data_IF_651899008911
#
_entry.id   IF_651899008911
#
_cell.length_a   1.000
_cell.length_b   1.000
_cell.length_c   1.000
_cell.angle_alpha   90.00
_cell.angle_beta   90.00
_cell.angle_gamma   90.00
#
_symmetry.space_group_name_H-M   'P 1'
#
loop_
_entity.id
_entity.type
_entity.pdbx_description
1 polymer ?
#
# COMPACT_ATOMS: atom_id res chain seq x y z
N UNK A 1 -3.70 74.52 23.55
CA UNK A 1 -4.55 73.27 23.71
C UNK A 1 -4.86 72.63 22.59
N UNK A 2 -4.64 71.36 22.90
CA UNK A 2 -4.79 69.59 22.15
C UNK A 2 -5.99 69.79 21.39
N UNK A 3 -5.69 69.47 19.98
CA UNK A 3 -6.84 68.63 19.19
C UNK A 3 -6.24 67.60 18.76
N UNK A 4 -6.75 66.49 19.47
CA UNK A 4 -6.66 65.06 19.12
C UNK A 4 -6.41 64.59 17.37
N UNK A 5 -5.22 64.31 16.86
CA UNK A 5 -5.68 63.60 15.78
C UNK A 5 -6.11 62.23 16.09
N UNK A 6 -7.40 62.08 15.70
CA UNK A 6 -8.23 60.44 15.59
C UNK A 6 -7.31 59.98 14.26
N UNK A 7 -6.59 58.80 14.48
CA UNK A 7 -5.82 57.70 13.15
C UNK A 7 -6.47 56.91 13.68
N UNK A 8 -7.69 56.77 12.47
CA UNK A 8 -8.35 55.55 12.12
C UNK A 8 -7.44 54.48 11.88
N UNK A 9 -7.39 53.21 12.42
CA UNK A 9 -6.32 52.27 12.31
C UNK A 9 -7.23 51.42 11.99
N UNK A 10 -7.34 51.15 10.61
CA UNK A 10 -7.82 50.01 9.64
C UNK A 10 -8.13 48.64 10.57
N UNK A 11 -6.80 48.20 11.13
CA UNK A 11 -6.78 46.74 12.16
C UNK A 11 -7.43 46.55 12.91
N UNK A 12 -8.11 47.85 13.70
CA UNK A 12 -8.63 47.13 14.73
C UNK A 12 -10.44 46.29 14.72
N UNK A 13 -11.22 46.91 13.46
CA UNK A 13 -12.24 45.75 13.16
C UNK A 13 -11.66 44.19 12.27
N UNK A 14 -10.31 44.42 12.07
CA UNK A 14 -10.22 42.25 11.75
C UNK A 14 -9.43 41.49 12.72
N UNK A 15 -9.18 42.73 14.06
CA UNK A 15 -8.87 41.63 15.71
C UNK A 15 -10.18 41.54 15.94
N UNK A 16 -11.10 42.28 16.12
CA UNK A 16 -12.60 41.59 16.77
C UNK A 16 -13.16 41.12 16.04
N UNK A 17 -13.38 40.43 14.78
CA UNK A 17 -14.35 39.63 13.35
C UNK A 17 -13.00 38.40 14.30
N UNK A 18 -11.91 38.55 14.18
CA UNK A 18 -11.55 37.16 14.60
C UNK A 18 -11.41 36.54 16.04
N UNK A 19 -11.50 37.35 16.92
CA UNK A 19 -11.82 37.01 18.17
C UNK A 19 -13.36 36.28 18.43
N UNK A 20 -14.27 36.95 17.29
CA UNK A 20 -15.57 36.51 17.78
C UNK A 20 -15.88 35.37 16.42
N UNK A 21 -15.30 34.80 15.64
CA UNK A 21 -15.36 33.46 15.31
C UNK A 21 -14.67 32.74 16.19
N UNK A 22 -13.76 32.82 16.89
CA UNK A 22 -12.87 31.82 18.19
C UNK A 22 -13.80 31.73 18.75
N UNK A 23 -14.13 32.32 19.68
CA UNK A 23 -15.02 31.97 20.44
C UNK A 23 -16.78 31.28 20.12
N UNK A 24 -17.21 31.59 18.48
CA UNK A 24 -18.00 30.66 18.11
C UNK A 24 -17.84 29.69 17.93
N UNK A 25 -16.29 29.08 17.41
CA UNK A 25 -16.07 27.81 17.14
C UNK A 25 -15.89 26.81 18.36
N UNK A 26 -15.24 27.95 19.13
CA UNK A 26 -15.33 27.21 21.25
C UNK A 26 -16.16 26.65 21.05
N UNK A 27 -17.12 27.08 21.48
CA UNK A 27 -18.16 27.25 21.98
C UNK A 27 -19.44 25.94 21.22
N UNK A 28 -19.01 25.86 19.46
CA UNK A 28 -19.53 24.72 18.84
C UNK A 28 -19.07 23.74 19.43
N UNK A 29 -17.47 23.81 19.89
CA UNK A 29 -16.79 22.53 19.88
C UNK A 29 -16.81 22.09 21.41
N UNK A 30 -17.74 22.84 22.26
CA UNK A 30 -18.39 22.58 23.86
C UNK A 30 -19.43 21.55 23.70
N UNK A 31 -20.21 22.07 22.64
CA UNK A 31 -21.78 21.48 22.54
C UNK A 31 -21.65 20.69 21.68
N UNK A 32 -20.45 20.40 21.07
CA UNK A 32 -20.47 18.49 19.81
C UNK A 32 -19.90 17.49 21.50
N UNK A 33 -18.92 18.54 22.52
CA UNK A 33 -18.56 17.37 24.16
C UNK A 33 -19.70 16.96 24.62
N UNK A 34 -20.58 18.11 24.90
CA UNK A 34 -21.65 18.20 25.72
C UNK A 34 -22.62 17.36 25.35
N UNK A 35 -23.36 17.22 23.84
CA UNK A 35 -23.80 16.27 23.38
C UNK A 35 -23.38 15.07 23.01
N UNK A 36 -22.30 14.48 23.26
CA UNK A 36 -21.47 13.29 22.69
C UNK A 36 -21.22 13.03 21.55
N UNK A 37 -21.33 13.91 20.37
CA UNK A 37 -21.32 13.97 19.11
C UNK A 37 -19.77 13.61 18.84
N UNK A 38 -18.67 13.89 19.24
CA UNK A 38 -17.52 13.32 18.91
C UNK A 38 -17.85 11.75 18.87
N UNK A 39 -18.66 11.48 20.14
CA UNK A 39 -18.86 9.48 20.53
C UNK A 39 -19.19 9.37 19.17
N UNK A 40 -20.60 9.61 18.75
CA UNK A 40 -21.60 9.87 17.53
C UNK A 40 -19.73 9.54 16.08
N UNK A 41 -19.12 10.62 16.11
CA UNK A 41 -17.85 10.58 14.96
C UNK A 41 -17.04 9.54 15.26
N UNK A 42 -16.91 9.01 16.44
CA UNK A 42 -16.21 7.85 16.52
C UNK A 42 -16.85 6.24 16.52
N UNK A 43 -18.11 6.05 17.15
CA UNK A 43 -18.82 4.91 16.39
C UNK A 43 -19.20 4.72 14.46
N UNK A 44 -19.06 6.04 14.26
CA UNK A 44 -19.55 6.18 12.72
C UNK A 44 -17.75 5.46 12.28
N UNK A 45 -16.95 6.05 12.40
CA UNK A 45 -15.35 6.06 11.95
C UNK A 45 -15.31 4.04 12.32
N UNK A 46 -15.41 3.89 13.65
CA UNK A 46 -15.06 2.33 13.30
C UNK A 46 -16.25 1.53 12.72
N UNK A 47 -17.17 2.03 11.90
CA UNK A 47 -18.20 1.08 11.30
C UNK A 47 -17.49 1.41 9.78
N UNK A 48 -16.91 2.23 9.41
CA UNK A 48 -16.16 2.36 7.98
C UNK A 48 -14.88 1.15 7.95
N UNK A 49 -14.64 0.78 6.65
CA UNK A 49 -13.74 0.19 6.06
C UNK A 49 -12.59 0.66 5.28
N UNK A 50 -12.78 1.70 4.92
CA UNK A 50 -11.53 2.73 4.29
C UNK A 50 -11.56 3.80 4.92
N UNK A 51 -9.70 3.79 4.64
CA UNK A 51 -8.75 4.58 5.02
C UNK A 51 -9.47 5.97 5.67
N UNK A 52 -9.78 6.80 4.11
CA UNK A 52 -10.19 7.73 4.08
C UNK A 52 -11.58 8.13 4.74
N UNK A 53 -12.20 6.89 4.62
CA UNK A 53 -13.75 7.05 5.52
C UNK A 53 -13.74 7.51 7.04
N UNK A 54 -12.67 6.55 7.18
CA UNK A 54 -12.47 6.72 8.82
C UNK A 54 -12.40 8.16 9.11
N UNK A 55 -11.19 8.79 8.09
CA UNK A 55 -10.99 10.25 8.44
C UNK A 55 -12.19 11.24 7.98
N UNK A 56 -12.97 10.94 7.55
CA UNK A 56 -14.05 11.89 7.32
C UNK A 56 -15.31 11.64 7.95
N UNK A 57 -15.46 10.44 8.57
CA UNK A 57 -16.24 10.02 9.67
C UNK A 57 -15.56 10.74 10.98
N UNK A 58 -14.36 10.89 11.28
CA UNK A 58 -13.82 11.54 11.95
C UNK A 58 -13.96 13.15 11.90
N UNK A 59 -13.66 13.07 11.10
CA UNK A 59 -13.84 15.09 10.72
C UNK A 59 -15.48 15.60 10.47
N UNK A 60 -16.71 14.88 10.26
CA UNK A 60 -17.53 15.06 9.82
C UNK A 60 -18.18 16.26 11.08
N UNK A 61 -18.95 17.02 10.76
CA UNK A 61 -19.56 18.04 11.33
C UNK A 61 -20.93 18.56 10.54
N UNK A 62 -21.86 18.70 11.74
CA UNK A 62 -23.27 19.45 11.13
C UNK A 62 -23.40 20.34 10.49
N UNK A 63 -24.03 20.33 9.08
CA UNK A 63 -24.33 21.03 8.35
C UNK A 63 -25.20 21.88 8.22
N UNK A 64 -25.93 23.41 7.90
CA UNK A 64 -27.17 24.39 8.22
C UNK A 64 -27.48 24.46 6.94
N UNK A 65 -26.98 24.09 5.99
CA UNK A 65 -27.69 24.78 4.36
C UNK A 65 -28.79 23.60 4.21
N UNK A 66 -30.06 23.90 4.03
CA UNK A 66 -31.13 23.12 3.79
C UNK A 66 -30.66 22.17 2.38
N UNK A 67 -30.41 22.68 1.69
CA UNK A 67 -29.90 22.13 0.44
C UNK A 67 -28.33 21.12 0.38
N UNK A 68 -27.80 21.10 1.57
CA UNK A 68 -26.62 20.19 1.68
C UNK A 68 -27.37 19.50 2.58
N UNK A 69 -27.85 19.43 3.53
CA UNK A 69 -28.45 18.11 4.21
C UNK A 69 -29.58 17.55 3.40
N UNK A 70 -30.50 18.20 2.55
CA UNK A 70 -31.54 17.44 1.43
C UNK A 70 -30.31 16.35 1.01
N UNK A 71 -29.53 16.98 0.18
CA UNK A 71 -28.37 16.22 -0.52
C UNK A 71 -27.93 15.15 0.40
N UNK A 72 -27.34 15.29 1.22
CA UNK A 72 -27.05 14.30 2.09
C UNK A 72 -27.32 13.13 2.66
N UNK A 73 -28.82 13.47 2.85
CA UNK A 73 -29.66 12.21 3.79
C UNK A 73 -30.67 11.54 2.00
N UNK A 74 -30.25 12.00 1.01
CA UNK A 74 -30.39 11.11 -0.23
C UNK A 74 -29.61 10.26 -0.25
N UNK A 75 -28.51 10.85 -0.89
CA UNK A 75 -26.70 10.08 -1.00
C UNK A 75 -26.87 8.91 0.14
N UNK A 76 -27.24 9.22 1.70
CA UNK A 76 -27.74 8.07 2.58
C UNK A 76 -28.54 7.46 2.03
N UNK A 77 -29.96 7.64 1.91
CA UNK A 77 -30.95 6.78 1.42
C UNK A 77 -30.36 5.51 0.31
N UNK A 78 -29.98 6.11 -0.78
CA UNK A 78 -29.10 5.73 -2.14
C UNK A 78 -28.05 4.76 -1.56
N UNK A 79 -27.10 4.91 -0.50
CA UNK A 79 -26.17 4.03 0.27
C UNK A 79 -26.78 2.87 0.89
N UNK A 80 -28.05 2.93 1.61
CA UNK A 80 -28.63 2.08 2.33
C UNK A 80 -29.50 1.14 1.81
N UNK A 81 -29.83 1.52 0.33
CA UNK A 81 -30.65 1.02 -1.00
C UNK A 81 -29.38 -0.20 -1.82
N UNK A 82 -28.84 0.28 -1.79
CA UNK A 82 -27.52 -0.24 -2.39
C UNK A 82 -26.84 -1.36 -2.23
N UNK A 83 -26.75 -1.15 -0.11
CA UNK A 83 -26.13 -2.05 0.61
C UNK A 83 -27.04 -2.98 1.04
N UNK A 84 -28.57 -2.91 1.17
CA UNK A 84 -29.43 -3.81 0.65
C UNK A 84 -29.89 -4.79 -0.72
N UNK A 85 -29.10 -4.06 -1.43
CA UNK A 85 -29.43 -4.60 -2.73
C UNK A 85 -28.10 -5.31 -3.38
N UNK A 86 -26.61 -4.97 -3.05
CA UNK A 86 -25.91 -5.81 -3.99
C UNK A 86 -24.89 -6.02 -2.58
N UNK A 87 -25.05 -5.87 -1.27
CA UNK A 87 -24.48 -6.18 0.16
C UNK A 87 -22.90 -5.24 -0.28
N UNK A 88 -22.29 -6.34 0.29
CA UNK A 88 -20.67 -5.39 0.47
C UNK A 88 -20.43 -5.30 -1.05
N UNK A 89 -19.90 -3.81 -1.17
CA UNK A 89 -18.84 -3.08 -2.64
C UNK A 89 -17.89 -3.19 -2.82
N UNK A 90 -17.20 -4.12 -1.49
CA UNK A 90 -15.86 -4.70 -2.13
C UNK A 90 -14.71 -3.29 -1.89
N UNK A 91 -15.05 -2.27 -1.00
CA UNK A 91 -14.06 -1.35 -0.71
C UNK A 91 -13.29 -1.49 0.14
N UNK A 92 -12.31 -2.05 0.59
CA UNK A 92 -11.24 -2.28 1.24
C UNK A 92 -10.01 -1.79 1.57
N UNK A 93 -9.31 -1.07 2.19
CA UNK A 93 -7.93 -0.53 1.55
C UNK A 93 -7.80 -0.19 3.52
N UNK A 94 -7.05 -1.11 3.59
CA UNK A 94 -6.10 -0.78 5.36
C UNK A 94 -5.02 0.31 5.07
N UNK A 95 -4.27 0.04 4.45
CA UNK A 95 -3.33 0.96 4.52
C UNK A 95 -3.27 2.02 3.16
N UNK A 96 -3.18 3.49 4.12
CA UNK A 96 -3.11 5.10 3.75
C UNK A 96 -1.59 4.84 2.35
N UNK A 97 -1.92 4.82 1.16
CA UNK A 97 -0.68 4.76 0.31
C UNK A 97 -0.37 6.46 -0.07
N UNK A 98 -0.83 7.45 0.97
CA UNK A 98 -0.26 8.89 0.37
C UNK A 98 0.90 8.97 0.66
N UNK A 99 1.62 8.27 1.52
CA UNK A 99 3.36 8.46 1.88
C UNK A 99 4.01 7.71 0.76
N UNK A 100 3.76 6.13 0.33
CA UNK A 100 4.23 5.88 -0.83
C UNK A 100 3.72 6.92 -1.92
N UNK A 101 2.68 7.41 -2.44
CA UNK A 101 2.59 8.13 -3.48
C UNK A 101 3.65 9.69 -3.95
N UNK A 102 3.72 9.93 -2.23
CA UNK A 102 4.57 11.43 -1.58
C UNK A 102 6.19 11.09 -2.67
N UNK A 103 6.03 10.20 -1.80
CA UNK A 103 7.62 9.95 -2.14
C UNK A 103 7.96 9.26 -3.50
N UNK A 104 6.88 8.58 -4.61
CA UNK A 104 6.93 7.99 -5.48
C UNK A 104 6.66 9.78 -6.29
N UNK A 105 6.11 10.25 -6.37
CA UNK A 105 6.20 11.64 -6.95
C UNK A 105 7.30 12.66 -7.11
N UNK A 106 8.01 12.29 -6.08
CA UNK A 106 9.47 13.17 -6.05
C UNK A 106 10.38 11.92 -6.41
N UNK A 107 10.17 11.05 -7.24
CA UNK A 107 11.55 10.09 -7.66
C UNK A 107 11.98 9.27 -6.92
N UNK A 108 11.16 9.10 -5.67
CA UNK A 108 11.77 7.86 -4.66
C UNK A 108 11.02 6.96 -5.28
N UNK A 109 12.47 5.85 -4.52
CA UNK A 109 12.02 3.98 -5.02
C UNK A 109 10.80 3.44 -4.35
N UNK A 110 9.55 2.95 -4.49
CA UNK A 110 9.18 1.76 -3.95
C UNK A 110 9.83 0.55 -3.40
N UNK A 111 9.61 -0.27 -2.68
CA UNK A 111 9.44 -1.64 -3.03
C UNK A 111 8.90 -2.15 -3.95
N UNK A 112 9.04 -3.38 -3.99
CA UNK A 112 7.94 -4.35 -4.66
C UNK A 112 6.59 -4.55 -4.14
N UNK A 113 6.82 -4.80 -2.67
CA UNK A 113 5.58 -5.11 -1.86
C UNK A 113 4.91 -3.80 -1.75
N UNK A 114 5.14 -2.91 -1.16
CA UNK A 114 4.53 -1.41 -1.38
C UNK A 114 3.79 -1.09 -2.86
N UNK A 115 4.33 -1.37 -3.92
CA UNK A 115 3.67 -1.20 -5.47
C UNK A 115 2.84 -2.23 -5.40
N UNK A 116 3.00 -3.60 -4.95
CA UNK A 116 1.77 -4.21 -5.09
C UNK A 116 0.37 -4.08 -4.38
N UNK A 117 1.00 -3.27 -3.20
CA UNK A 117 0.24 -2.94 -2.08
C UNK A 117 -0.65 -1.36 -2.81
N UNK A 118 -0.15 -0.72 -3.28
CA UNK A 118 -1.04 0.04 -4.08
C UNK A 118 -1.82 -0.34 -5.49
N UNK A 119 -1.39 -1.45 -6.33
CA UNK A 119 -2.16 -2.28 -7.35
C UNK A 119 -3.56 -2.71 -6.50
N UNK A 120 -3.22 -3.65 -5.50
CA UNK A 120 -4.24 -3.52 -4.79
C UNK A 120 -5.95 -3.20 -4.11
N UNK A 121 -5.13 -1.64 -4.08
CA UNK A 121 -5.86 -0.58 -3.86
C UNK A 121 -7.00 -0.32 -4.68
N UNK A 122 -5.87 -0.28 -6.03
CA UNK A 122 -6.80 0.08 -7.63
C UNK A 122 -7.70 -0.64 -7.69
N UNK A 123 -7.40 -1.61 -7.75
CA UNK A 123 -8.39 -3.18 -7.78
C UNK A 123 -9.63 -2.61 -6.77
N UNK A 124 -9.33 -2.55 -5.90
CA UNK A 124 -10.41 -2.75 -4.72
C UNK A 124 -11.35 -1.28 -5.14
N UNK A 125 -11.19 -0.56 -4.86
CA UNK A 125 -11.78 1.23 -5.90
C UNK A 125 -12.35 0.53 -7.24
N UNK A 126 -11.39 -0.01 -7.95
CA UNK A 126 -12.25 -0.85 -9.70
C UNK A 126 -13.09 -1.61 -9.15
N UNK A 127 -13.34 -2.34 -8.43
CA UNK A 127 -14.04 -3.28 -8.17
C UNK A 127 -16.01 -2.76 -7.39
N UNK A 128 -15.53 -1.20 -6.73
CA UNK A 128 -16.24 -1.13 -5.94
C UNK A 128 -16.93 0.28 -6.75
N UNK A 129 -16.48 0.82 -7.68
CA UNK A 129 -16.90 1.34 -8.99
C UNK A 129 -17.95 0.79 -9.87
N UNK A 130 -17.12 -0.74 -10.38
CA UNK A 130 -18.14 -1.61 -10.86
C UNK A 130 -19.58 -2.02 -10.36
N UNK A 131 -19.28 -1.92 -8.89
CA UNK A 131 -20.33 -2.58 -8.00
C UNK A 131 -21.86 -1.14 -7.92
N UNK A 132 -21.29 -0.09 -8.04
CA UNK A 132 -21.78 0.95 -7.79
C UNK A 132 -22.88 1.09 -9.09
N UNK A 133 -21.93 0.84 -10.39
CA UNK A 133 -22.45 1.40 -11.81
C UNK A 133 -23.51 0.27 -11.90
N UNK A 134 -23.41 -0.84 -11.18
CA UNK A 134 -24.21 -2.51 -11.31
C UNK A 134 -25.68 -1.88 -10.79
N UNK A 135 -26.12 -0.49 -10.44
CA UNK A 135 -27.41 -0.02 -9.37
C UNK A 135 -28.14 0.53 -11.04
N UNK A 136 -27.70 0.79 -11.89
CA UNK A 136 -28.66 0.70 -13.07
C UNK A 136 -29.54 2.39 -12.95
N UNK A 137 -29.01 3.70 -12.25
CA UNK A 137 -29.65 4.56 -12.05
C UNK A 137 -30.47 4.42 -10.87
N UNK A 138 -30.59 3.17 -9.93
CA UNK A 138 -31.28 3.84 -8.94
C UNK A 138 -30.34 3.82 -7.66
N UNK A 139 -28.99 4.02 -7.70
CA UNK A 139 -28.51 4.81 -6.64
C UNK A 139 -27.45 6.54 -7.88
N UNK A 140 -28.38 7.22 -8.07
CA UNK A 140 -27.89 7.88 -9.39
C UNK A 140 -26.63 9.22 -8.56
N UNK A 141 -27.00 9.26 -7.50
CA UNK A 141 -25.77 10.41 -6.81
C UNK A 141 -24.10 9.55 -6.67
N UNK A 142 -24.46 8.37 -6.02
CA UNK A 142 -23.19 7.08 -6.03
C UNK A 142 -22.85 7.17 -7.07
N UNK A 143 -23.75 6.66 -7.97
CA UNK A 143 -22.82 6.09 -10.05
C UNK A 143 -22.36 7.58 -10.34
N UNK A 144 -22.98 9.13 -9.71
CA UNK A 144 -22.36 10.09 -10.57
C UNK A 144 -21.17 10.25 -9.76
N UNK A 145 -20.59 10.10 -8.30
CA UNK A 145 -19.37 9.92 -7.68
C UNK A 145 -18.74 8.73 -8.24
N UNK A 146 -18.90 7.54 -8.49
CA UNK A 146 -18.29 6.84 -9.53
C UNK A 146 -17.79 6.83 -10.71
N UNK A 147 -18.82 7.71 -11.38
CA UNK A 147 -17.92 7.83 -12.85
C UNK A 147 -17.06 8.79 -12.82
N UNK A 148 -16.66 9.32 -11.89
CA UNK A 148 -14.92 10.48 -11.81
C UNK A 148 -13.98 9.12 -11.27
N UNK A 149 -14.31 7.88 -11.14
CA UNK A 149 -13.22 7.10 -10.58
C UNK A 149 -12.25 7.08 -12.02
N UNK A 150 -11.28 6.98 -12.12
CA UNK A 150 -10.49 6.75 -13.18
C UNK A 150 -10.02 5.29 -13.42
N UNK A 151 -10.01 4.85 -15.00
CA UNK A 151 -9.51 3.51 -15.31
C UNK A 151 -8.21 3.32 -15.00
N UNK A 152 -7.32 2.87 -14.29
CA UNK A 152 -6.33 2.49 -13.90
C UNK A 152 -5.35 0.94 -13.77
N UNK A 153 -6.40 0.86 -15.01
CA UNK A 153 -6.28 -1.06 -14.97
C UNK A 153 -4.57 -1.28 -15.88
N UNK A 154 -4.57 -0.44 -16.41
CA UNK A 154 -3.23 -0.45 -17.29
C UNK A 154 -1.94 0.09 -16.66
N UNK A 155 -2.20 0.75 -15.89
CA UNK A 155 -0.91 0.81 -14.80
C UNK A 155 -0.51 -0.22 -14.11
N UNK A 156 -1.63 -0.84 -13.42
CA UNK A 156 -1.55 -2.44 -12.96
C UNK A 156 -1.17 -3.07 -13.74
N UNK A 157 -1.29 -3.52 -14.94
CA UNK A 157 -0.89 -4.28 -15.88
C UNK A 157 0.64 -3.78 -16.18
N UNK A 158 0.89 -2.77 -16.17
CA UNK A 158 2.42 -2.32 -16.86
C UNK A 158 3.12 -2.53 -15.81
N UNK A 159 2.70 -2.15 -14.18
CA UNK A 159 3.50 -2.80 -13.31
C UNK A 159 3.53 -4.27 -13.17
N UNK A 160 2.90 -5.16 -13.13
CA UNK A 160 2.93 -6.67 -13.10
C UNK A 160 3.66 -7.48 -14.48
N UNK A 161 3.98 -6.79 -15.08
CA UNK A 161 5.50 -7.06 -15.81
C UNK A 161 6.61 -7.18 -15.99
N UNK A 162 6.66 -6.69 -14.61
CA UNK A 162 8.12 -6.23 -13.73
C UNK A 162 7.97 -6.52 -12.52
N UNK A 163 6.86 -6.44 -11.75
CA UNK A 163 6.57 -7.23 -10.55
C UNK A 163 5.89 -8.22 -10.44
N UNK A 164 6.19 -9.05 -9.66
CA UNK A 164 5.25 -10.50 -9.34
C UNK A 164 4.22 -10.18 -7.95
N UNK A 165 2.94 -10.88 -7.94
CA UNK A 165 1.79 -10.34 -7.13
C UNK A 165 2.69 -10.78 -5.76
N UNK A 166 3.60 -11.13 -5.16
CA UNK A 166 4.49 -11.35 -3.98
C UNK A 166 5.12 -10.00 -4.01
N UNK A 167 5.32 -9.42 -4.80
CA UNK A 167 6.24 -7.84 -4.68
C UNK A 167 7.94 -8.23 -4.87
N UNK A 168 8.12 -9.50 -5.94
CA UNK A 168 9.50 -10.02 -6.37
C UNK A 168 9.64 -9.57 -7.84
N UNK A 169 10.88 -9.18 -8.05
CA UNK A 169 11.42 -8.58 -9.73
C UNK A 169 11.48 -9.25 -10.12
N UNK A 170 10.53 -9.37 -11.74
CA UNK A 170 10.20 -10.90 -12.42
C UNK A 170 11.75 -11.05 -13.42
N UNK A 171 11.41 -11.86 -13.85
CA UNK A 171 12.79 -11.92 -15.17
C UNK A 171 12.12 -10.85 -16.24
N UNK A 172 11.24 -11.09 -16.28
CA UNK A 172 10.77 -10.29 -17.56
C UNK A 172 10.74 -8.76 -17.53
N UNK A 173 10.93 -7.83 -16.09
CA UNK A 173 11.51 -6.73 -15.69
C UNK A 173 12.46 -6.01 -16.61
N UNK A 174 13.42 -6.57 -16.97
CA UNK A 174 14.00 -6.22 -18.09
C UNK A 174 14.65 -7.58 -18.87
N UNK A 175 15.32 -7.23 -20.32
CA UNK A 175 15.91 -8.13 -21.24
C UNK A 175 17.15 -8.63 -20.29
N UNK A 176 17.59 -7.42 -19.78
CA UNK A 176 19.39 -7.29 -18.98
C UNK A 176 19.37 -8.39 -18.12
N UNK A 177 18.07 -8.30 -17.13
CA UNK A 177 17.98 -9.12 -15.97
C UNK A 177 17.38 -10.39 -16.41
N UNK A 178 17.10 -10.67 -17.36
CA UNK A 178 16.68 -11.97 -17.42
C UNK A 178 17.82 -12.78 -18.01
N UNK A 179 18.44 -12.43 -18.82
CA UNK A 179 20.40 -12.58 -19.66
C UNK A 179 20.91 -12.69 -18.00
N UNK A 180 21.20 -12.04 -16.74
CA UNK A 180 22.15 -12.38 -16.12
C UNK A 180 21.81 -13.36 -15.57
N UNK A 181 19.91 -13.22 -14.66
CA UNK A 181 19.56 -14.79 -14.04
C UNK A 181 20.18 -16.32 -14.99
N UNK A 182 19.73 -15.80 -16.20
CA UNK A 182 20.07 -17.44 -16.83
C UNK A 182 21.33 -18.08 -16.84
N UNK A 183 22.19 -16.75 -17.23
CA UNK A 183 23.59 -16.95 -16.95
C UNK A 183 24.00 -17.68 -15.67
N UNK A 184 23.66 -16.85 -14.43
CA UNK A 184 23.63 -17.48 -13.30
C UNK A 184 23.52 -18.87 -13.30
N UNK A 185 22.42 -19.13 -13.50
CA UNK A 185 21.44 -20.39 -13.60
C UNK A 185 22.44 -21.19 -14.22
N UNK A 186 22.87 -20.89 -15.73
CA UNK A 186 23.88 -21.84 -16.26
C UNK A 186 24.87 -21.93 -16.02
N UNK A 187 25.37 -21.12 -14.82
CA UNK A 187 27.07 -21.17 -14.24
C UNK A 187 27.09 -22.31 -13.45
N UNK A 188 25.94 -22.15 -12.77
CA UNK A 188 25.48 -23.00 -11.18
C UNK A 188 25.78 -24.51 -11.79
N UNK A 189 24.44 -25.08 -12.90
CA UNK A 189 24.48 -25.74 -13.00
C UNK A 189 26.00 -26.60 -13.48
N UNK A 190 26.70 -25.77 -14.39
CA UNK A 190 28.13 -26.15 -14.52
C UNK A 190 28.81 -26.30 -13.41
N UNK A 191 28.67 -25.72 -12.77
CA UNK A 191 29.58 -26.35 -11.24
C UNK A 191 29.02 -27.14 -10.76
N UNK A 192 28.11 -27.49 -10.35
CA UNK A 192 27.25 -28.80 -9.89
C UNK A 192 28.04 -29.75 -10.94
N UNK A 193 27.79 -29.41 -12.08
CA UNK A 193 28.02 -30.85 -13.15
C UNK A 193 29.25 -31.33 -12.50
N UNK A 194 30.14 -30.37 -12.31
CA UNK A 194 31.70 -30.11 -12.26
C UNK A 194 32.32 -30.75 -10.90
N UNK A 195 31.39 -30.81 -9.66
CA UNK A 195 31.33 -31.52 -8.47
C UNK A 195 30.89 -32.68 -8.42
N UNK A 196 29.56 -32.88 -9.22
CA UNK A 196 29.15 -34.35 -9.72
C UNK A 196 30.30 -34.97 -10.20
N UNK A 197 30.69 -34.54 -11.16
CA UNK A 197 31.58 -35.47 -11.73
C UNK A 197 33.07 -35.83 -10.83
N UNK A 198 33.70 -34.59 -9.96
CA UNK A 198 34.90 -35.19 -8.81
C UNK A 198 34.04 -35.81 -8.01
N UNK A 199 33.04 -35.50 -7.20
CA UNK A 199 32.77 -36.61 -6.38
C UNK A 199 32.54 -37.98 -6.78
N UNK A 200 32.05 -38.21 -8.06
CA UNK A 200 31.89 -39.79 -8.70
C UNK A 200 33.49 -40.30 -9.04
N UNK A 201 34.52 -39.46 -8.97
CA UNK A 201 36.02 -39.93 -9.82
C UNK A 201 36.35 -40.80 -8.58
N UNK A 202 37.29 -41.99 -9.00
CA UNK A 202 37.56 -43.30 -8.50
C UNK A 202 38.43 -43.27 -7.32
N UNK A 203 39.02 -41.63 -7.60
CA UNK A 203 40.32 -41.01 -6.90
C UNK A 203 39.56 -40.35 -5.28
N UNK A 204 38.14 -39.64 -5.57
CA UNK A 204 37.89 -38.96 -4.68
C UNK A 204 36.65 -39.57 -4.06
N UNK A 205 35.62 -40.41 -4.49
CA UNK A 205 34.82 -41.03 -3.75
C UNK A 205 35.07 -42.27 -2.71
N UNK A 206 36.10 -42.60 -2.76
CA UNK A 206 36.03 -43.31 -1.08
C UNK A 206 36.74 -42.66 -0.11
N UNK A 207 37.15 -41.23 -0.10
CA UNK A 207 37.62 -40.06 0.28
C UNK A 207 36.29 -39.22 1.12
N UNK A 208 34.94 -39.23 0.55
CA UNK A 208 34.10 -38.67 0.54
C UNK A 208 33.31 -39.31 1.92
N UNK A 209 32.63 -38.46 3.12
CA UNK A 209 31.70 -39.19 3.70
C UNK A 209 30.64 -39.36 3.30
N UNK A 210 29.57 -38.43 2.75
CA UNK A 210 28.46 -38.61 1.70
C UNK A 210 28.70 -37.93 0.46
N UNK A 211 28.11 -38.84 -0.84
CA UNK A 211 28.25 -38.67 -2.07
C UNK A 211 27.45 -37.12 -2.66
N UNK A 212 26.65 -36.63 -1.26
CA UNK A 212 25.72 -35.44 -1.42
C UNK A 212 27.15 -34.26 -1.74
N UNK A 213 26.57 -32.76 -2.50
CA UNK A 213 27.05 -32.00 -2.33
C UNK A 213 26.23 -30.84 -1.46
N UNK A 214 27.28 -30.74 -0.68
CA UNK A 214 26.66 -29.56 0.37
C UNK A 214 26.79 -27.63 -0.12
N UNK A 215 26.05 -26.91 1.00
CA UNK A 215 26.22 -25.84 0.69
C UNK A 215 26.77 -25.34 1.87
N UNK A 216 27.41 -24.63 1.77
CA UNK A 216 28.80 -23.54 3.02
C UNK A 216 28.59 -22.34 2.63
N UNK A 217 27.88 -21.79 3.44
CA UNK A 217 27.80 -20.00 2.86
C UNK A 217 27.33 -19.81 1.21
N UNK A 218 27.83 -18.98 0.32
CA UNK A 218 27.96 -19.02 -0.93
C UNK A 218 28.74 -20.17 -1.65
N UNK A 219 28.98 -21.17 -1.05
CA UNK A 219 29.88 -22.72 -1.64
C UNK A 219 29.65 -23.49 -1.64
N UNK A 220 29.41 -24.52 -3.07
CA UNK A 220 29.53 -26.05 -2.79
C UNK A 220 30.62 -26.41 -2.49
N UNK A 221 30.24 -27.29 -1.31
CA UNK A 221 31.47 -28.13 -1.20
C UNK A 221 31.31 -29.65 -0.80
N UNK A 222 32.15 -30.81 -1.07
CA UNK A 222 32.45 -32.08 -0.75
C UNK A 222 32.72 -32.16 0.34
N UNK A 223 31.73 -33.46 1.28
CA UNK A 223 32.49 -33.67 2.75
C UNK A 223 33.04 -34.72 2.50
N UNK A 224 34.31 -34.62 3.01
CA UNK A 224 35.67 -35.66 3.07
C UNK A 224 35.64 -36.07 4.61
N UNK A 225 36.30 -37.07 4.47
CA UNK A 225 36.50 -37.63 5.86
C UNK A 225 37.59 -37.41 6.43
N UNK A 226 37.99 -37.32 7.79
CA UNK A 226 38.79 -36.85 7.98
C UNK A 226 39.79 -37.58 8.45
N UNK A 227 39.95 -38.49 8.36
CA UNK A 227 41.28 -39.30 8.45
C UNK A 227 41.51 -39.60 6.20
N UNK A 228 40.96 -38.94 5.83
CA UNK A 228 41.21 -39.22 4.07
C UNK A 228 41.57 -37.40 3.68
N UNK A 229 41.23 -36.43 4.61
CA UNK A 229 41.51 -34.97 4.02
C UNK A 229 42.33 -35.01 3.24
N UNK A 230 44.20 -35.41 3.37
CA UNK A 230 45.34 -35.18 2.57
C UNK A 230 44.85 -35.85 1.10
N UNK A 231 44.01 -36.40 0.94
CA UNK A 231 43.76 -37.46 -0.15
C UNK A 231 42.91 -36.37 -1.10
N UNK A 232 42.34 -35.69 -1.42
CA UNK A 232 41.63 -34.45 -1.82
C UNK A 232 42.14 -33.63 -1.98
N UNK A 233 42.57 -32.92 -2.99
CA UNK A 233 43.44 -31.46 -3.13
C UNK A 233 42.45 -30.11 -3.02
N UNK A 234 42.46 -29.60 -2.23
CA UNK A 234 41.15 -28.27 -2.64
C UNK A 234 41.09 -27.72 -1.04
N UNK A 235 40.59 -26.78 -1.34
CA UNK A 235 40.53 -25.65 0.26
C UNK A 235 39.46 -25.89 1.12
N UNK A 236 39.79 -26.24 2.33
CA UNK A 236 39.17 -26.59 3.57
C UNK A 236 38.00 -24.80 3.77
N UNK A 237 36.93 -25.59 3.53
CA UNK A 237 35.75 -23.96 4.03
C UNK A 237 35.60 -24.75 5.51
N UNK A 238 35.21 -25.47 5.96
CA UNK A 238 34.39 -26.02 7.89
C UNK A 238 35.20 -27.40 8.28
N UNK A 239 35.03 -26.82 9.26
CA UNK A 239 34.70 -28.63 9.86
C UNK A 239 34.14 -28.98 11.38
N UNK A 240 33.55 -30.49 10.76
CA UNK A 240 32.75 -30.80 11.61
C UNK A 240 33.17 -32.11 12.39
#
# INVERSE_FOLDING_TARGET
MKKHSDINNPNADTDSRGSEIATELSLQRQAWELLEFTNIRELLAARTRFYMSREIAIEAEPLIHLEDVERLQDETAQAALMLSTVGDIGLVGALDPRDLLRRAAIDGMLTGEEAVSILLLLDSIWTARNTVMSMKGKAALLEGIAADIPDLRELSKEVFKSISERGEVLDSATPKLARLRANVSKTFLRVMRAMERIANSRSVKPSLQSGAIATRGDRLVLEVRADARESVPGIVHDVS
#
